data_IF_714657991482
#
_entry.id   IF_714657991482
#
_cell.length_a   1.000
_cell.length_b   1.000
_cell.length_c   1.000
_cell.angle_alpha   90.00
_cell.angle_beta   90.00
_cell.angle_gamma   90.00
#
_symmetry.space_group_name_H-M   'P 1'
#
loop_
_entity.id
_entity.type
_entity.pdbx_description
1 polymer ?
#
# COMPACT_ATOMS: atom_id res chain seq x y z
N UNK A 1 -0.32 -23.07 -27.93
CA UNK A 1 -0.07 -21.90 -27.77
C UNK A 1 0.00 -21.69 -26.35
N UNK A 2 0.83 -21.54 -25.65
CA UNK A 2 1.15 -21.52 -24.16
C UNK A 2 0.03 -20.41 -23.68
N UNK A 3 -1.06 -20.98 -22.64
CA UNK A 3 -2.03 -19.87 -22.24
C UNK A 3 -1.16 -19.33 -21.63
N UNK A 4 -1.19 -17.84 -21.38
CA UNK A 4 -0.56 -16.63 -20.44
C UNK A 4 -1.31 -17.30 -19.12
N UNK A 5 -0.49 -17.34 -17.87
CA UNK A 5 -0.76 -17.62 -16.86
C UNK A 5 -0.69 -15.82 -16.25
N UNK A 6 -2.36 -15.58 -15.91
CA UNK A 6 -2.19 -14.19 -15.45
C UNK A 6 -2.28 -13.90 -13.68
N UNK A 7 -2.16 -14.76 -13.12
CA UNK A 7 -1.47 -14.76 -11.12
C UNK A 7 -0.28 -14.14 -11.07
N UNK A 8 0.59 -14.18 -11.92
CA UNK A 8 1.91 -13.82 -11.47
C UNK A 8 2.65 -12.53 -12.52
N UNK A 9 2.77 -11.54 -12.57
CA UNK A 9 3.68 -10.72 -12.66
C UNK A 9 5.07 -10.97 -13.38
N UNK A 10 5.26 -11.81 -12.98
CA UNK A 10 6.40 -12.60 -13.54
C UNK A 10 6.38 -13.23 -15.18
N UNK A 11 5.30 -14.31 -14.84
CA UNK A 11 4.74 -14.94 -15.85
C UNK A 11 4.20 -13.66 -17.04
N UNK A 12 3.54 -12.83 -16.90
CA UNK A 12 3.47 -12.04 -17.48
C UNK A 12 4.26 -11.35 -18.34
N UNK A 13 5.22 -10.44 -17.11
CA UNK A 13 5.99 -10.13 -18.40
C UNK A 13 6.93 -10.55 -19.19
N UNK A 14 7.76 -12.11 -18.43
CA UNK A 14 8.43 -13.48 -19.25
C UNK A 14 7.39 -13.15 -20.67
N UNK A 15 5.90 -13.27 -21.07
CA UNK A 15 5.48 -13.42 -22.24
C UNK A 15 5.60 -12.67 -22.69
N UNK A 16 5.80 -11.14 -22.73
CA UNK A 16 6.35 -10.10 -23.58
C UNK A 16 7.49 -9.74 -23.46
N UNK A 17 8.44 -10.47 -23.04
CA UNK A 17 9.70 -9.76 -22.96
C UNK A 17 10.40 -9.57 -24.09
N UNK A 18 10.09 -10.45 -25.32
CA UNK A 18 10.52 -10.39 -26.54
C UNK A 18 10.27 -9.34 -27.41
N UNK A 19 9.11 -8.79 -27.25
CA UNK A 19 8.64 -7.60 -27.71
C UNK A 19 8.85 -6.20 -27.13
N UNK A 20 9.93 -6.51 -26.33
CA UNK A 20 10.38 -5.34 -25.96
C UNK A 20 11.81 -4.17 -26.56
N UNK A 21 11.34 -3.04 -26.94
CA UNK A 21 12.18 -2.63 -27.82
C UNK A 21 13.46 -1.78 -27.13
N UNK A 22 13.69 -2.44 -26.03
CA UNK A 22 14.81 -1.22 -25.65
C UNK A 22 16.14 -2.35 -25.15
N UNK A 23 17.31 -1.27 -25.48
CA UNK A 23 18.25 -2.24 -25.17
C UNK A 23 18.75 -2.79 -23.94
N UNK A 24 18.70 -3.38 -23.22
CA UNK A 24 19.40 -4.39 -22.15
C UNK A 24 19.36 -3.65 -20.65
N UNK A 25 20.42 -2.43 -21.22
CA UNK A 25 20.92 -1.37 -20.00
C UNK A 25 19.49 -0.33 -19.84
N UNK A 26 18.57 -0.43 -20.28
CA UNK A 26 17.32 0.39 -20.53
C UNK A 26 15.89 -0.66 -19.71
N UNK A 27 16.15 -1.46 -19.62
CA UNK A 27 14.89 -2.45 -19.07
C UNK A 27 15.31 -2.44 -17.48
N UNK A 28 14.51 -1.62 -16.84
CA UNK A 28 13.93 -1.62 -15.70
C UNK A 28 13.22 -2.64 -15.10
N UNK A 29 13.71 -3.72 -14.97
CA UNK A 29 12.74 -5.05 -14.60
C UNK A 29 11.90 -4.98 -13.34
N UNK A 30 12.89 -4.81 -12.30
CA UNK A 30 11.89 -4.73 -11.21
C UNK A 30 11.17 -3.22 -11.02
N UNK A 31 11.07 -2.34 -11.76
CA UNK A 31 10.31 -1.59 -11.70
C UNK A 31 8.79 -1.54 -12.77
N UNK A 32 9.03 -2.30 -13.68
CA UNK A 32 8.28 -3.14 -14.17
C UNK A 32 7.38 -3.98 -13.59
N UNK A 33 7.53 -4.77 -12.80
CA UNK A 33 7.48 -5.82 -12.09
C UNK A 33 6.38 -5.16 -10.99
N UNK A 34 6.92 -4.19 -10.30
CA UNK A 34 6.24 -3.43 -9.32
C UNK A 34 5.09 -2.81 -10.26
N UNK A 35 4.99 -2.41 -11.25
CA UNK A 35 4.21 -1.47 -11.95
C UNK A 35 3.08 -2.98 -12.44
N UNK A 36 3.36 -3.78 -12.98
CA UNK A 36 2.52 -5.23 -13.03
C UNK A 36 1.55 -5.44 -11.68
N UNK A 37 2.23 -5.79 -11.04
CA UNK A 37 1.58 -6.52 -9.48
C UNK A 37 0.50 -5.41 -9.13
N UNK A 38 0.75 -3.92 -8.98
CA UNK A 38 0.23 -3.01 -8.52
C UNK A 38 -0.98 -2.70 -9.55
N UNK A 39 -1.07 -3.24 -11.30
CA UNK A 39 -1.92 -3.53 -12.04
C UNK A 39 -2.63 -4.85 -11.97
N UNK A 40 -2.28 -5.58 -11.70
CA UNK A 40 -2.88 -6.92 -10.90
C UNK A 40 -4.12 -6.93 -9.55
N UNK A 41 -3.29 -5.74 -8.68
CA UNK A 41 -4.25 -5.72 -7.66
C UNK A 41 -5.18 -5.03 -7.62
N UNK A 42 -5.42 -4.35 -8.51
CA UNK A 42 -6.42 -3.29 -8.79
C UNK A 42 -7.18 -3.33 -9.86
N UNK A 43 -7.04 -4.42 -10.97
CA UNK A 43 -7.78 -4.72 -11.68
C UNK A 43 -8.30 -6.35 -11.52
N UNK A 44 -9.47 -6.62 -11.45
CA UNK A 44 -10.54 -7.88 -11.51
C UNK A 44 -10.29 -9.01 -12.99
N UNK A 45 -9.93 -7.93 -13.68
CA UNK A 45 -10.27 -8.98 -15.18
C UNK A 45 -9.28 -8.32 -16.01
N UNK A 46 -8.26 -8.51 -16.62
CA UNK A 46 -8.11 -7.65 -17.84
C UNK A 46 -7.60 -8.65 -18.78
N UNK A 47 -8.28 -8.37 -20.51
CA UNK A 47 -7.96 -9.04 -21.51
C UNK A 47 -6.78 -9.07 -21.56
N UNK A 48 -6.14 -10.49 -23.37
CA UNK A 48 -4.68 -10.29 -23.61
C UNK A 48 -4.48 -8.75 -23.92
N UNK A 49 -4.94 -7.91 -24.85
CA UNK A 49 -5.09 -7.44 -25.45
C UNK A 49 -4.54 -5.67 -24.27
N UNK A 50 -5.70 -5.66 -23.35
CA UNK A 50 -5.08 -4.71 -21.94
C UNK A 50 -3.53 -5.15 -21.14
N UNK A 51 -3.57 -6.34 -21.02
CA UNK A 51 -2.21 -7.31 -20.54
C UNK A 51 -0.82 -6.74 -21.31
N UNK A 52 -1.11 -6.77 -22.35
CA UNK A 52 0.01 -6.12 -23.67
C UNK A 52 0.23 -4.53 -23.75
N UNK A 53 -0.82 -3.95 -23.61
CA UNK A 53 -0.95 -2.11 -23.11
C UNK A 53 -0.02 -1.92 -21.72
N UNK A 54 -0.75 -3.12 -20.86
CA UNK A 54 0.13 -2.55 -19.31
C UNK A 54 1.56 -2.85 -19.06
N UNK A 55 1.98 -4.42 -19.93
CA UNK A 55 3.73 -4.44 -19.73
C UNK A 55 3.98 -3.62 -20.76
N UNK A 56 3.97 -2.98 -21.98
CA UNK A 56 4.54 -2.08 -23.08
C UNK A 56 4.60 -0.51 -22.22
N UNK A 57 3.54 -0.69 -21.41
CA UNK A 57 3.23 0.62 -20.34
C UNK A 57 4.29 0.85 -19.41
N UNK A 58 4.48 -0.15 -18.82
CA UNK A 58 5.43 -0.42 -17.78
C UNK A 58 6.71 -0.21 -17.92
N UNK A 59 7.29 -1.00 -19.37
CA UNK A 59 8.21 -0.62 -19.75
C UNK A 59 9.05 0.84 -19.71
N UNK A 60 7.65 1.12 -20.35
CA UNK A 60 8.15 2.80 -21.12
C UNK A 60 7.95 4.17 -20.25
N UNK A 61 7.13 3.96 -19.63
CA UNK A 61 6.50 4.72 -18.16
C UNK A 61 7.96 5.64 -17.56
N UNK A 62 8.43 4.49 -17.31
CA UNK A 62 9.86 4.74 -16.32
C UNK A 62 11.35 5.29 -16.84
N UNK A 63 11.19 5.46 -18.37
CA UNK A 63 12.10 6.31 -19.49
C UNK A 63 12.14 8.14 -19.10
N UNK A 64 13.52 7.98 -19.22
CA UNK A 64 13.79 9.69 -19.33
C UNK A 64 12.91 10.12 -20.31
N UNK A 65 12.34 11.36 -20.21
CA UNK A 65 11.93 11.99 -21.43
C UNK A 65 12.70 12.27 -22.51
N UNK A 66 13.71 12.21 -22.85
CA UNK A 66 14.66 11.93 -24.10
C UNK A 66 14.40 10.29 -24.57
N UNK A 67 14.74 9.24 -23.82
CA UNK A 67 14.02 7.87 -24.31
C UNK A 67 12.89 7.64 -24.25
N UNK A 68 11.83 8.41 -23.87
CA UNK A 68 10.33 8.35 -24.11
C UNK A 68 10.23 8.65 -26.17
N UNK A 69 10.54 9.92 -26.12
CA UNK A 69 10.77 10.36 -27.52
C UNK A 69 11.04 9.73 -28.35
N UNK A 70 12.40 9.59 -27.86
CA UNK A 70 13.10 8.12 -29.19
C UNK A 70 13.05 6.82 -29.32
N UNK A 71 11.89 6.63 -28.03
CA UNK A 71 11.26 4.61 -28.49
C UNK A 71 9.88 4.79 -28.41
N UNK A 72 9.04 5.54 -28.42
CA UNK A 72 8.01 5.71 -27.97
C UNK A 72 7.20 5.04 -29.98
N UNK A 73 7.47 5.34 -30.87
CA UNK A 73 7.02 4.45 -31.88
C UNK A 73 7.41 2.76 -32.11
N UNK A 74 8.78 2.84 -31.87
CA UNK A 74 9.10 1.26 -31.72
C UNK A 74 8.54 0.75 -30.60
N UNK A 75 7.41 0.82 -29.48
CA UNK A 75 6.44 0.52 -28.59
C UNK A 75 5.36 0.09 -29.40
N UNK A 76 4.79 1.16 -29.49
CA UNK A 76 3.61 1.30 -30.42
C UNK A 76 3.80 -0.09 -31.24
N UNK A 77 4.68 -0.11 -32.17
CA UNK A 77 5.07 -0.91 -33.30
C UNK A 77 5.15 -2.29 -32.87
N UNK A 78 6.41 -2.40 -31.86
CA UNK A 78 6.50 -3.81 -31.06
C UNK A 78 4.99 -4.70 -30.18
N UNK A 79 4.19 -3.40 -29.67
CA UNK A 79 3.53 -4.29 -28.92
C UNK A 79 2.14 -4.06 -29.41
N UNK A 80 2.26 -3.24 -31.34
CA UNK A 80 1.06 -3.58 -31.90
C UNK A 80 0.10 -2.48 -31.20
N UNK A 81 0.02 -1.20 -30.16
CA UNK A 81 -0.71 -0.36 -29.95
C UNK A 81 -1.21 0.50 -30.49
N UNK A 82 -2.02 0.94 -29.85
CA UNK A 82 -2.72 2.73 -30.44
C UNK A 82 -1.57 3.25 -30.16
N UNK A 83 -1.30 4.78 -30.63
CA UNK A 83 -0.62 5.62 -29.91
C UNK A 83 -1.56 6.59 -28.39
N UNK A 84 -3.00 6.58 -29.05
CA UNK A 84 -3.48 6.71 -27.48
C UNK A 84 -3.67 5.99 -26.50
N UNK A 85 -3.38 4.77 -26.77
CA UNK A 85 -3.69 3.82 -25.96
C UNK A 85 -2.64 3.72 -24.67
N UNK A 86 -1.34 3.57 -25.08
CA UNK A 86 -0.24 3.72 -24.89
C UNK A 86 -0.23 4.99 -23.36
N UNK A 87 -0.58 6.08 -24.28
CA UNK A 87 -0.57 7.19 -23.17
C UNK A 87 -1.94 6.70 -22.16
N UNK A 88 -3.36 6.91 -22.83
CA UNK A 88 -4.35 6.54 -21.66
C UNK A 88 -3.89 5.29 -20.81
N UNK A 89 -2.98 4.39 -21.10
CA UNK A 89 -2.76 3.36 -19.78
C UNK A 89 -1.49 4.10 -18.56
N UNK A 90 -0.53 4.81 -19.49
CA UNK A 90 0.85 5.81 -18.65
C UNK A 90 -0.35 6.35 -17.71
N UNK A 91 -1.21 7.16 -18.30
CA UNK A 91 -1.95 8.11 -17.23
C UNK A 91 -2.99 7.36 -16.07
N UNK A 92 -3.59 6.05 -16.61
CA UNK A 92 -4.34 5.25 -15.56
C UNK A 92 -3.54 4.88 -14.77
N UNK A 93 -2.42 4.01 -15.04
CA UNK A 93 -1.26 3.93 -13.94
C UNK A 93 -0.69 4.63 -13.11
N UNK A 94 -0.75 5.77 -14.12
CA UNK A 94 0.42 7.24 -13.61
C UNK A 94 -1.14 7.51 -12.10
N UNK A 95 -2.20 7.84 -12.14
CA UNK A 95 -3.32 8.39 -12.17
C UNK A 95 -3.84 7.45 -10.39
N UNK A 96 -4.04 5.87 -10.69
CA UNK A 96 -3.88 4.92 -9.58
C UNK A 96 -2.77 5.20 -8.92
N UNK A 97 -1.58 5.33 -9.21
CA UNK A 97 -0.27 5.05 -8.40
C UNK A 97 -0.63 6.50 -7.25
N UNK A 98 -0.89 7.98 -8.39
CA UNK A 98 -1.40 8.96 -7.56
C UNK A 98 -2.13 8.89 -6.31
N UNK A 99 -3.14 8.40 -6.89
CA UNK A 99 -4.47 8.43 -6.12
C UNK A 99 -4.15 6.91 -4.78
N UNK A 100 -3.15 6.07 -4.76
CA UNK A 100 -2.95 5.34 -4.33
C UNK A 100 -1.48 6.05 -3.38
N UNK A 101 -0.18 6.82 -3.74
CA UNK A 101 0.36 7.66 -3.08
C UNK A 101 -0.37 9.03 -2.23
N UNK A 102 -1.60 9.43 -2.77
CA UNK A 102 -2.47 10.44 -2.16
C UNK A 102 -3.10 9.61 -1.17
N UNK A 103 -3.45 8.25 -1.52
CA UNK A 103 -3.97 7.34 -0.54
C UNK A 103 -2.69 7.05 0.54
N UNK A 104 -1.52 6.94 0.59
CA UNK A 104 -0.27 6.98 0.98
C UNK A 104 -0.64 7.95 1.92
N UNK A 105 -1.14 9.02 1.77
CA UNK A 105 -1.96 9.91 2.85
C UNK A 105 -1.65 11.16 3.94
N UNK A 106 -1.69 12.37 3.36
CA UNK A 106 -1.59 13.21 4.52
C UNK A 106 -2.13 13.30 6.10
N UNK A 107 -0.61 12.57 6.62
CA UNK A 107 -0.59 12.42 8.07
C UNK A 107 0.23 13.35 8.92
N UNK A 108 -0.53 14.17 10.04
CA UNK A 108 0.49 15.11 10.33
C UNK A 108 1.79 14.81 11.35
N UNK A 109 1.97 13.48 11.14
CA UNK A 109 2.92 13.18 11.84
C UNK A 109 3.77 12.10 11.23
N UNK A 110 5.39 11.49 11.39
CA UNK A 110 5.50 10.18 10.79
C UNK A 110 5.25 8.74 11.28
N UNK A 111 5.36 7.95 10.64
CA UNK A 111 5.38 6.57 11.35
C UNK A 111 5.96 6.20 12.34
N UNK A 112 7.65 6.71 12.33
CA UNK A 112 8.72 6.41 13.15
C UNK A 112 8.00 7.09 14.52
N UNK A 113 7.67 8.08 14.51
CA UNK A 113 7.49 9.07 15.67
C UNK A 113 6.53 8.07 16.50
N UNK A 114 5.13 7.30 15.89
CA UNK A 114 4.37 6.92 16.30
C UNK A 114 4.65 5.27 16.67
N UNK A 115 5.33 4.72 16.21
CA UNK A 115 6.37 3.27 16.52
C UNK A 115 7.49 3.57 17.46
N UNK A 116 8.05 4.57 17.61
CA UNK A 116 8.70 4.76 19.03
C UNK A 116 7.79 5.26 20.43
N UNK A 117 6.89 6.12 20.24
CA UNK A 117 5.82 6.28 21.39
C UNK A 117 4.88 4.77 21.69
N UNK A 118 4.72 4.19 21.05
CA UNK A 118 4.24 2.82 20.82
C UNK A 118 4.92 1.76 21.81
N UNK A 119 6.63 2.01 21.33
CA UNK A 119 7.35 1.23 21.69
C UNK A 119 8.19 1.47 23.03
N UNK A 120 7.86 2.87 23.82
CA UNK A 120 8.14 3.29 24.65
C UNK A 120 7.26 3.06 25.66
N UNK A 121 5.56 2.94 25.30
CA UNK A 121 4.39 2.48 26.05
C UNK A 121 4.56 0.93 26.37
N UNK A 122 5.32 -0.03 25.47
CA UNK A 122 4.82 -0.69 25.36
C UNK A 122 6.38 -1.64 26.37
N UNK A 123 7.10 -1.32 26.97
CA UNK A 123 7.69 -1.85 27.72
C UNK A 123 7.52 -2.03 29.21
N UNK A 124 6.13 -1.83 29.33
CA UNK A 124 5.39 -2.61 30.60
C UNK A 124 5.11 -3.49 30.46
N UNK A 125 4.77 -4.21 29.29
CA UNK A 125 4.51 -5.58 29.07
C UNK A 125 5.57 -5.97 28.79
N UNK A 126 4.86 -7.54 27.89
CA UNK A 126 5.65 -8.99 27.62
C UNK A 126 6.49 -8.15 26.45
N UNK A 127 7.44 -9.10 25.58
CA UNK A 127 8.25 -8.62 24.24
C UNK A 127 7.35 -8.88 23.30
N UNK A 128 6.59 -9.93 23.38
CA UNK A 128 4.65 -10.57 22.61
C UNK A 128 4.11 -9.32 22.60
N UNK A 129 3.86 -9.02 23.15
CA UNK A 129 2.61 -7.73 23.42
C UNK A 129 3.43 -6.60 22.63
N UNK A 130 4.21 -6.28 23.21
CA UNK A 130 5.25 -5.29 22.06
C UNK A 130 5.00 -5.41 20.70
N UNK A 131 5.61 -6.45 20.50
CA UNK A 131 5.69 -7.00 18.68
C UNK A 131 3.83 -6.84 18.09
N UNK A 132 3.00 -7.68 19.17
CA UNK A 132 1.74 -7.56 18.67
C UNK A 132 1.47 -5.33 18.10
N UNK A 133 1.40 -4.99 19.23
CA UNK A 133 1.37 -3.43 19.20
C UNK A 133 1.65 -2.95 18.16
N UNK A 134 2.72 -3.30 17.70
CA UNK A 134 3.77 -2.84 16.20
C UNK A 134 3.13 -3.13 15.15
N UNK A 135 3.09 -4.73 15.24
CA UNK A 135 2.72 -4.98 14.26
C UNK A 135 0.88 -4.34 13.92
N UNK A 136 0.09 -4.45 14.46
CA UNK A 136 -1.12 -3.79 14.59
C UNK A 136 -0.86 -2.22 13.98
N UNK A 137 -0.11 -1.46 14.75
CA UNK A 137 0.04 -0.11 14.22
C UNK A 137 0.41 -0.16 12.91
N UNK A 138 1.65 -1.18 12.03
CA UNK A 138 1.82 -1.03 11.06
C UNK A 138 0.66 -1.53 9.84
N UNK A 139 0.40 -2.59 10.14
CA UNK A 139 -0.93 -3.12 9.11
C UNK A 139 -2.16 -1.96 9.27
N UNK A 140 -2.58 -1.30 10.28
CA UNK A 140 -3.58 -0.21 10.82
C UNK A 140 -3.25 0.51 9.70
N UNK A 141 -1.99 1.05 9.28
CA UNK A 141 -1.16 2.46 8.53
C UNK A 141 -1.54 1.87 6.87
N UNK A 142 -0.79 0.92 6.78
CA UNK A 142 -0.94 0.05 5.54
C UNK A 142 -2.09 -0.07 5.26
N UNK A 143 -3.31 -0.25 5.76
CA UNK A 143 -5.20 -0.67 5.03
C UNK A 143 -5.93 0.21 5.89
N UNK A 144 -5.77 1.31 6.58
CA UNK A 144 -6.63 2.41 7.02
C UNK A 144 -7.26 2.77 5.37
N UNK A 145 -7.81 3.56 5.12
CA UNK A 145 -8.17 4.23 3.45
C UNK A 145 -8.33 5.62 3.72
N UNK A 146 -8.43 6.06 4.83
CA UNK A 146 -8.73 8.11 4.63
C UNK A 146 -7.51 8.47 5.32
N UNK A 147 -7.43 9.94 5.01
CA UNK A 147 -6.23 11.01 5.40
C UNK A 147 -6.83 11.22 6.85
N UNK A 148 -5.90 11.48 7.39
CA UNK A 148 -5.53 11.80 8.92
C UNK A 148 -5.25 13.24 9.28
N UNK A 149 -6.50 13.97 9.96
CA UNK A 149 -6.57 15.28 9.69
C UNK A 149 -5.24 15.63 10.69
N UNK A 150 -5.13 17.18 10.52
CA UNK A 150 -4.10 17.56 11.01
C UNK A 150 -3.98 17.77 12.60
N UNK A 151 -5.42 17.71 13.03
CA UNK A 151 -5.89 18.01 14.65
C UNK A 151 -5.40 16.88 15.12
N UNK A 152 -5.28 15.73 14.57
CA UNK A 152 -4.90 14.64 15.29
C UNK A 152 -3.93 14.18 15.80
N UNK A 153 -3.45 14.00 17.24
CA UNK A 153 -2.57 13.40 17.94
C UNK A 153 -2.48 11.57 18.07
N UNK A 154 -1.64 11.77 17.26
CA UNK A 154 -1.19 10.11 17.08
C UNK A 154 -1.28 9.36 18.17
N UNK A 155 -0.68 9.79 19.48
CA UNK A 155 -1.07 9.45 20.54
C UNK A 155 -2.05 8.82 20.68
N UNK A 156 -3.14 9.24 20.72
CA UNK A 156 -4.71 8.21 20.92
C UNK A 156 -4.71 7.05 19.49
N UNK A 157 -4.11 7.39 18.72
CA UNK A 157 -4.26 5.89 18.11
C UNK A 157 -3.33 4.77 18.34
N UNK A 158 -2.01 5.14 19.40
CA UNK A 158 -1.47 4.06 19.68
C UNK A 158 -1.96 3.70 21.13
N UNK A 159 -2.74 4.48 21.70
CA UNK A 159 -3.81 4.50 22.95
C UNK A 159 -4.95 2.93 22.67
N UNK A 160 -5.28 3.60 21.08
CA UNK A 160 -6.77 2.54 20.67
C UNK A 160 -6.05 1.51 20.51
N UNK A 161 -4.40 1.25 19.61
CA UNK A 161 -3.73 -0.25 19.57
C UNK A 161 -3.68 -0.92 20.42
N UNK A 162 -2.89 -0.35 21.95
CA UNK A 162 -2.98 -0.92 23.18
C UNK A 162 -4.02 -1.38 23.37
N UNK A 163 -5.25 -0.66 23.59
CA UNK A 163 -6.50 -1.51 24.02
C UNK A 163 -7.47 -2.46 23.18
N UNK A 164 -7.04 -2.23 21.93
CA UNK A 164 -7.46 -3.41 21.11
C UNK A 164 -6.49 -4.48 21.37
N UNK A 165 -4.78 -4.37 21.40
CA UNK A 165 -4.14 -5.42 21.43
C UNK A 165 -4.49 -6.34 22.84
N UNK A 166 -4.41 -5.28 23.76
CA UNK A 166 -4.93 -6.02 25.33
C UNK A 166 -6.34 -6.92 25.11
N UNK A 167 -7.24 -5.98 25.03
CA UNK A 167 -8.45 -6.44 25.01
C UNK A 167 -8.59 -8.02 24.39
N UNK A 168 -8.19 -8.23 23.06
CA UNK A 168 -8.15 -9.36 21.98
C UNK A 168 -7.26 -10.47 22.54
N UNK A 169 -6.05 -10.09 22.49
CA UNK A 169 -5.06 -10.93 23.06
C UNK A 169 -4.54 -11.57 24.64
N UNK A 170 -4.92 -10.37 25.29
CA UNK A 170 -4.41 -10.46 26.37
C UNK A 170 -4.85 -9.96 27.64
N UNK A 171 -6.07 -9.99 27.88
CA UNK A 171 -7.23 -9.54 28.89
C UNK A 171 -7.23 -9.64 30.06
N UNK A 172 -5.92 -10.85 30.96
CA UNK A 172 -5.03 -10.65 31.78
C UNK A 172 -4.45 -9.53 32.78
N UNK A 173 -3.73 -8.51 31.16
CA UNK A 173 -3.15 -7.53 31.25
C UNK A 173 -4.21 -6.14 31.22
N UNK A 174 -5.25 -6.48 31.26
CA UNK A 174 -6.49 -5.51 31.06
C UNK A 174 -6.82 -4.59 32.91
N UNK A 175 -5.65 -3.84 32.88
CA UNK A 175 -5.71 -2.90 34.36
C UNK A 175 -6.28 -1.36 33.75
N UNK A 176 -6.76 -1.42 32.67
CA UNK A 176 -7.30 0.29 32.44
C UNK A 176 -8.87 0.10 31.82
N UNK A 177 -9.63 1.24 31.62
CA UNK A 177 -10.56 1.72 30.68
C UNK A 177 -10.42 2.97 29.88
N UNK A 178 -10.96 3.00 29.27
CA UNK A 178 -10.56 4.17 28.34
C UNK A 178 -10.40 5.26 28.57
N UNK A 179 -11.34 5.27 29.63
CA UNK A 179 -10.70 6.88 30.16
C UNK A 179 -9.10 7.09 30.69
N UNK A 180 -9.21 5.80 31.34
CA UNK A 180 -7.39 5.76 32.16
C UNK A 180 -6.20 5.86 31.11
N UNK A 181 -6.82 5.05 29.95
CA UNK A 181 -6.12 5.17 28.89
C UNK A 181 -6.04 6.74 28.50
N UNK A 182 -7.32 7.31 28.29
CA UNK A 182 -7.16 8.79 27.94
C UNK A 182 -6.24 9.85 28.53
N UNK A 183 -6.22 9.18 29.74
CA UNK A 183 -5.66 10.55 30.43
C UNK A 183 -4.13 9.84 30.54
N UNK A 184 -3.45 8.42 30.42
CA UNK A 184 -2.64 7.87 30.51
C UNK A 184 -1.49 8.83 29.29
N UNK A 185 -2.34 8.63 27.85
CA UNK A 185 -1.96 9.32 26.66
C UNK A 185 -2.32 10.63 26.74
N UNK A 186 -2.90 11.44 27.61
CA UNK A 186 -2.88 13.10 27.22
C UNK A 186 -3.74 13.35 26.25
N UNK A 187 -4.82 12.62 25.73
CA UNK A 187 -5.78 12.37 24.86
C UNK A 187 -7.16 12.60 25.52
N UNK A 188 -8.14 12.73 24.47
CA UNK A 188 -9.92 12.65 25.00
C UNK A 188 -10.03 11.50 24.33
N UNK A 189 -10.66 10.20 26.05
CA UNK A 189 -11.38 9.34 25.49
C UNK A 189 -12.18 9.03 24.44
N UNK A 190 -12.90 10.20 23.70
CA UNK A 190 -13.50 10.34 22.11
C UNK A 190 -12.79 9.78 21.13
N UNK A 191 -11.39 10.24 21.43
CA UNK A 191 -10.50 9.96 20.23
C UNK A 191 -10.06 8.80 20.34
N UNK A 192 -9.81 8.30 21.42
CA UNK A 192 -9.12 6.72 21.63
C UNK A 192 -10.63 5.71 21.06
N UNK A 193 -11.62 5.94 21.51
CA UNK A 193 -12.98 5.18 20.85
C UNK A 193 -13.24 5.41 19.39
N UNK A 194 -12.41 6.70 18.82
CA UNK A 194 -12.81 6.86 17.06
C UNK A 194 -11.52 5.49 16.95
N UNK A 195 -10.56 5.63 17.23
CA UNK A 195 -9.53 4.94 16.75
C UNK A 195 -9.61 3.57 16.68
N UNK A 196 -9.93 3.15 17.97
CA UNK A 196 -10.44 1.93 18.49
C UNK A 196 -11.48 1.24 17.30
N UNK A 197 -12.21 1.95 17.05
CA UNK A 197 -13.50 1.65 16.35
C UNK A 197 -12.90 1.57 14.75
N UNK A 198 -11.93 2.11 14.20
CA UNK A 198 -10.93 2.19 12.83
C UNK A 198 -10.12 0.99 13.29
N UNK A 199 -9.03 0.98 13.93
CA UNK A 199 -8.69 -0.49 14.16
C UNK A 199 -9.37 -1.82 14.16
N UNK A 200 -10.46 -1.91 14.76
CA UNK A 200 -11.44 -3.33 14.88
C UNK A 200 -11.83 -3.08 13.11
N UNK A 201 -12.17 -2.02 12.80
CA UNK A 201 -13.10 -2.21 10.89
C UNK A 201 -11.82 -2.49 9.95
N UNK A 202 -10.61 -2.30 10.23
CA UNK A 202 -9.84 -2.65 9.08
C UNK A 202 -8.65 -3.41 9.65
N UNK A 203 -8.65 -3.74 10.36
CA UNK A 203 -7.25 -4.37 10.99
C UNK A 203 -7.67 -6.09 11.66
N UNK A 204 -8.85 -6.04 12.32
CA UNK A 204 -9.23 -7.01 12.84
C UNK A 204 -10.39 -8.10 12.32
N UNK A 205 -10.84 -7.28 11.38
CA UNK A 205 -12.06 -7.84 10.69
C UNK A 205 -12.15 -9.19 9.51
N UNK A 206 -10.72 -9.26 9.59
CA UNK A 206 -10.03 -10.71 8.38
C UNK A 206 -10.55 -12.10 9.05
N UNK A 207 -10.44 -11.19 11.28
CA UNK A 207 -10.46 -12.73 11.64
C UNK A 207 -12.16 -13.32 12.41
N UNK A 208 -12.64 -12.64 11.99
CA UNK A 208 -14.41 -12.46 12.62
C UNK A 208 -15.63 -13.56 11.17
N UNK A 209 -14.73 -14.20 10.54
CA UNK A 209 -16.05 -14.77 9.24
C UNK A 209 -15.28 -16.18 9.36
#
# INVERSE_FOLDING_TARGET
MDTLDRTSAQTIMAFYEDRNPLPFEKRYRMLCLKTINHVLTHTDWLSEDEWRAAVATSSYMHLSPANKQAFFDKFVSSYDLKKSELYAWERAIGDSKVEHEVVERLRPFKIEDVITSSNEVAKRYTPEVAMEMEQMLRHFFDTYPKSIKSNVNYKSIVGAVEYAVIVRGYPELKDFDQQELADRYEVSKNSIGIWHRNIKKYCIREAWH
#
